data_IF_352702147970
#
_entry.id   IF_352702147970
#
_cell.length_a   1.000
_cell.length_b   1.000
_cell.length_c   1.000
_cell.angle_alpha   90.00
_cell.angle_beta   90.00
_cell.angle_gamma   90.00
#
_symmetry.space_group_name_H-M   'P 1'
#
loop_
_entity.id
_entity.type
_entity.pdbx_description
1 polymer ?
#
# COMPACT_ATOMS: atom_id res chain seq x y z
N UNK A 1 -9.45 10.36 6.97
CA UNK A 1 -8.59 9.34 7.70
C UNK A 1 -7.11 8.65 6.76
N UNK A 2 -6.46 9.61 5.80
CA UNK A 2 -5.03 9.80 5.33
C UNK A 2 -4.68 10.37 5.67
N UNK A 3 -5.20 11.59 6.49
CA UNK A 3 -4.35 12.72 7.28
C UNK A 3 -4.07 11.83 8.62
N UNK A 4 -4.81 11.02 9.07
CA UNK A 4 -4.53 10.38 10.23
C UNK A 4 -3.62 9.36 10.25
N UNK A 5 -2.75 8.93 8.82
CA UNK A 5 -1.89 8.30 8.55
C UNK A 5 -0.73 8.77 8.18
N UNK A 6 -0.33 10.36 7.88
CA UNK A 6 -0.08 10.92 7.62
C UNK A 6 1.28 11.45 8.40
N UNK A 7 0.73 11.86 10.01
CA UNK A 7 1.51 12.77 10.89
C UNK A 7 1.71 11.53 11.66
N UNK A 8 3.55 11.37 11.74
CA UNK A 8 4.27 10.30 12.58
C UNK A 8 4.29 10.63 14.09
N UNK A 9 4.08 11.92 14.41
CA UNK A 9 4.71 12.27 15.60
C UNK A 9 3.91 11.88 16.72
N UNK A 10 2.52 11.82 15.70
CA UNK A 10 1.38 11.52 17.61
C UNK A 10 0.37 9.97 16.83
N UNK A 11 1.74 9.34 16.11
CA UNK A 11 0.78 7.86 15.69
C UNK A 11 0.71 7.35 16.76
N UNK A 12 -0.60 6.70 17.56
CA UNK A 12 -0.58 5.41 18.80
C UNK A 12 -0.10 4.36 17.68
N UNK A 13 0.58 3.52 18.34
CA UNK A 13 1.18 2.40 17.69
C UNK A 13 0.33 1.17 17.99
N UNK A 14 -0.27 1.47 15.88
CA UNK A 14 -1.31 0.26 15.92
C UNK A 14 -0.52 -1.50 16.22
N UNK A 15 -1.26 -2.01 17.19
CA UNK A 15 -1.20 -3.64 16.76
C UNK A 15 -1.98 -4.18 15.55
N UNK A 16 -1.66 -5.55 15.84
CA UNK A 16 -2.08 -6.41 14.88
C UNK A 16 -3.38 -6.72 15.21
N UNK A 17 -3.80 -6.69 16.30
CA UNK A 17 -5.18 -6.41 17.24
C UNK A 17 -5.96 -5.08 16.60
N UNK A 18 -5.68 -4.40 16.78
CA UNK A 18 -6.17 -2.74 15.82
C UNK A 18 -7.14 -2.70 14.97
N UNK A 19 -8.49 -2.46 15.52
CA UNK A 19 -9.92 -2.82 13.77
C UNK A 19 -9.95 -1.55 13.93
N UNK A 20 -10.31 -1.46 12.39
CA UNK A 20 -11.01 -0.71 12.02
C UNK A 20 -12.54 -0.77 10.73
N UNK A 21 -12.63 -0.31 11.15
CA UNK A 21 -14.74 -0.41 10.66
C UNK A 21 -14.66 0.96 9.88
N UNK A 22 -14.80 0.40 8.70
CA UNK A 22 -15.64 1.83 7.57
C UNK A 22 -16.83 1.41 7.79
N UNK A 23 -17.89 2.74 7.77
CA UNK A 23 -19.08 3.02 8.34
C UNK A 23 -19.82 3.48 6.86
N UNK A 24 -18.85 3.60 6.46
CA UNK A 24 -19.37 4.42 4.72
C UNK A 24 -18.62 4.59 4.04
N UNK A 25 -19.39 4.53 2.45
CA UNK A 25 -18.86 5.04 1.18
C UNK A 25 -17.82 6.16 1.52
N UNK A 26 -16.54 6.48 0.90
CA UNK A 26 -14.76 7.30 0.62
C UNK A 26 -15.16 7.38 -0.68
N UNK A 27 -15.44 8.49 -0.74
CA UNK A 27 -14.72 9.26 -2.21
C UNK A 27 -13.78 9.96 -2.33
N UNK A 28 -12.38 10.01 -2.58
CA UNK A 28 -10.94 10.11 -2.67
C UNK A 28 -11.03 11.43 -3.39
N UNK A 29 -11.82 12.01 -4.10
CA UNK A 29 -11.51 13.19 -5.04
C UNK A 29 -10.69 13.04 -5.96
N UNK A 30 -10.06 12.03 -6.33
CA UNK A 30 -8.92 11.85 -7.24
C UNK A 30 -7.78 12.08 -5.86
N UNK A 31 -7.79 12.22 -5.02
CA UNK A 31 -6.39 12.48 -4.77
C UNK A 31 -5.75 11.31 -4.50
N UNK A 32 -4.48 11.07 -4.23
CA UNK A 32 -3.62 10.37 -3.67
C UNK A 32 -3.49 9.82 -2.55
N UNK A 33 -3.60 8.68 -2.29
CA UNK A 33 -3.39 7.69 -1.26
C UNK A 33 -3.05 6.52 -1.07
N UNK A 34 -2.32 6.74 -0.01
CA UNK A 34 -1.29 5.20 0.54
C UNK A 34 -1.64 4.91 2.25
N UNK A 35 -1.96 3.83 2.37
CA UNK A 35 -1.47 3.09 4.05
C UNK A 35 -0.67 2.48 3.86
N UNK A 36 0.00 2.57 4.85
CA UNK A 36 1.13 2.00 4.73
C UNK A 36 2.39 2.65 3.90
N UNK A 37 3.01 3.81 4.50
CA UNK A 37 3.79 4.02 3.47
C UNK A 37 5.77 3.77 4.54
N UNK A 38 6.22 4.18 3.79
CA UNK A 38 8.12 4.41 3.61
C UNK A 38 8.02 5.65 3.99
N UNK A 39 8.90 6.11 5.09
CA UNK A 39 9.71 7.39 5.59
C UNK A 39 10.92 7.40 4.89
N UNK A 40 11.66 8.69 4.98
CA UNK A 40 12.28 8.32 5.25
C UNK A 40 13.06 9.40 6.44
N UNK A 41 13.62 9.59 7.25
CA UNK A 41 13.98 10.45 8.47
C UNK A 41 15.74 10.31 7.57
N UNK A 42 15.93 11.61 8.82
CA UNK A 42 17.47 11.93 9.27
C UNK A 42 17.65 11.59 10.32
N UNK A 43 18.37 10.93 10.28
CA UNK A 43 18.64 10.26 12.01
C UNK A 43 19.86 10.89 12.55
N UNK A 44 20.23 12.49 11.85
CA UNK A 44 21.18 12.84 12.85
C UNK A 44 22.82 12.63 12.58
N UNK A 45 23.15 11.22 11.82
CA UNK A 45 23.91 10.70 11.86
C UNK A 45 24.73 10.77 9.87
N UNK A 46 24.65 11.60 9.70
CA UNK A 46 25.26 11.56 8.24
C UNK A 46 24.65 10.72 7.34
N UNK A 47 23.24 10.44 7.25
CA UNK A 47 22.32 9.14 6.24
C UNK A 47 21.23 9.50 6.89
N UNK A 48 20.19 9.17 5.59
CA UNK A 48 18.99 9.06 5.18
C UNK A 48 19.15 7.89 6.09
N UNK A 49 17.79 7.49 7.49
CA UNK A 49 17.61 6.13 7.57
C UNK A 49 16.02 6.09 6.70
N UNK A 50 15.74 5.03 6.32
CA UNK A 50 14.46 4.60 5.72
C UNK A 50 13.28 3.91 6.59
N UNK A 51 12.35 4.73 7.30
CA UNK A 51 11.35 3.61 7.87
C UNK A 51 10.37 3.04 7.29
N UNK A 52 9.82 1.82 7.62
CA UNK A 52 8.85 1.50 7.01
C UNK A 52 7.66 1.12 7.92
N UNK A 53 6.42 2.25 7.64
CA UNK A 53 5.38 1.96 8.41
C UNK A 53 4.29 0.92 7.61
N UNK A 54 4.23 -0.79 7.38
CA UNK A 54 3.55 -1.33 7.20
C UNK A 54 2.06 -1.33 7.82
N UNK A 55 1.02 -1.54 7.08
CA UNK A 55 0.11 -1.65 7.89
C UNK A 55 -0.18 -2.48 8.73
N UNK A 56 -0.44 -3.17 9.58
CA UNK A 56 -0.74 -3.82 10.88
C UNK A 56 -2.35 -4.10 11.35
N UNK A 57 -2.99 -4.75 11.60
CA UNK A 57 -4.13 -4.70 12.23
C UNK A 57 -5.32 -5.20 11.54
N UNK A 58 -6.52 -4.95 11.58
CA UNK A 58 -7.88 -5.54 10.88
C UNK A 58 -8.32 -4.35 10.09
N UNK A 59 -8.65 -4.50 8.56
CA UNK A 59 -9.08 -3.42 8.20
C UNK A 59 -10.56 -3.81 7.90
N UNK A 60 -12.16 -3.39 8.05
CA UNK A 60 -13.33 -4.23 7.67
C UNK A 60 -13.85 -2.90 7.02
N UNK A 61 -14.26 -3.00 5.93
CA UNK A 61 -14.74 -2.03 4.96
C UNK A 61 -16.30 -2.29 5.10
N UNK A 62 -16.61 -2.67 5.75
CA UNK A 62 -18.14 -3.05 6.07
C UNK A 62 -19.16 -3.16 5.13
N UNK A 63 -18.74 -3.79 3.76
CA UNK A 63 -19.31 -4.18 2.65
C UNK A 63 -19.10 -2.79 1.94
N UNK A 64 -18.50 -1.94 2.50
CA UNK A 64 -18.38 -0.31 1.68
C UNK A 64 -17.67 -0.23 0.05
N UNK A 65 -17.44 1.02 0.09
CA UNK A 65 -16.25 1.01 -1.45
C UNK A 65 -15.38 2.43 -0.91
N UNK A 66 -14.16 1.98 -1.38
CA UNK A 66 -13.28 3.29 -1.57
C UNK A 66 -13.17 3.65 -2.66
N UNK A 67 -13.21 4.85 -3.59
CA UNK A 67 -13.42 4.94 -4.89
C UNK A 67 -12.44 6.08 -5.21
N UNK A 68 -11.92 7.06 -6.28
CA UNK A 68 -11.62 7.67 -6.94
C UNK A 68 -10.21 8.43 -6.37
N UNK A 69 -9.78 7.00 -5.84
CA UNK A 69 -8.04 7.41 -4.99
C UNK A 69 -7.50 6.93 -6.53
N UNK A 70 -6.01 7.82 -6.35
CA UNK A 70 -4.86 7.60 -7.07
C UNK A 70 -3.87 6.86 -6.35
N UNK A 71 -3.63 5.76 -6.97
CA UNK A 71 -2.24 5.33 -6.16
C UNK A 71 -0.87 6.07 -5.98
N UNK A 72 -0.62 6.49 -4.77
CA UNK A 72 0.85 6.81 -4.62
C UNK A 72 2.14 5.42 -4.39
N UNK A 73 3.12 6.06 -5.18
CA UNK A 73 3.76 5.21 -4.61
C UNK A 73 4.80 5.52 -4.13
N UNK A 74 5.52 4.16 -2.97
CA UNK A 74 5.96 4.43 -2.21
C UNK A 74 7.75 4.11 -2.99
N UNK A 75 8.62 4.46 -2.64
CA UNK A 75 10.27 3.94 -2.92
C UNK A 75 10.47 3.40 -2.19
N UNK A 76 10.85 2.08 -1.85
CA UNK A 76 11.62 1.00 -0.90
C UNK A 76 12.65 1.35 -1.23
N UNK A 77 13.58 0.26 -0.07
CA UNK A 77 15.07 0.23 -0.07
C UNK A 77 15.20 -0.89 -1.13
N UNK A 78 16.46 -1.02 -1.82
CA UNK A 78 17.05 -1.88 -2.89
C UNK A 78 15.94 -2.10 -4.42
N UNK A 79 16.00 -0.59 -4.05
CA UNK A 79 15.19 -0.13 -5.55
C UNK A 79 13.35 -0.45 -5.81
N UNK A 80 13.21 -0.94 -5.04
CA UNK A 80 11.97 -1.10 -5.05
C UNK A 80 10.72 -0.20 -4.73
N UNK A 81 9.65 0.45 -5.80
CA UNK A 81 8.32 0.61 -5.32
C UNK A 81 7.03 0.00 -5.43
N UNK A 82 6.47 0.34 -4.34
CA UNK A 82 5.18 -0.36 -4.13
C UNK A 82 3.94 0.53 -3.78
N UNK A 83 2.92 0.25 -5.01
CA UNK A 83 2.02 1.27 -4.85
C UNK A 83 0.40 0.51 -5.02
N UNK A 84 -0.01 0.58 -4.17
CA UNK A 84 -1.65 0.64 -3.36
C UNK A 84 -2.82 0.99 -2.90
N UNK A 85 -3.50 1.33 -2.90
CA UNK A 85 -4.80 1.86 -1.77
C UNK A 85 -4.01 1.37 -0.10
N UNK A 86 -3.16 0.35 -0.04
CA UNK A 86 -2.23 -0.13 1.79
C UNK A 86 -1.10 -0.50 0.66
N UNK A 87 0.10 0.21 0.86
CA UNK A 87 1.38 -0.27 -0.21
C UNK A 87 1.58 -1.26 0.53
N UNK A 88 2.14 -1.47 1.79
CA UNK A 88 2.81 -2.81 2.42
C UNK A 88 1.86 -3.57 3.31
N UNK A 89 1.64 -4.42 3.29
CA UNK A 89 0.67 -4.65 4.84
C UNK A 89 1.63 -5.91 5.27
N UNK A 90 2.29 -5.91 6.37
CA UNK A 90 3.31 -7.00 7.25
C UNK A 90 2.20 -8.19 8.08
N UNK A 91 1.59 -7.82 8.70
CA UNK A 91 0.46 -8.75 9.25
C UNK A 91 -0.93 -8.02 9.61
N UNK A 92 -1.69 -8.69 9.09
CA UNK A 92 -3.18 -7.81 8.83
C UNK A 92 -3.77 -8.40 8.16
N UNK A 93 -5.32 -7.90 8.07
CA UNK A 93 -6.38 -8.48 7.81
C UNK A 93 -7.04 -7.32 7.05
N UNK A 94 -7.71 -7.58 5.70
CA UNK A 94 -8.46 -6.41 4.77
C UNK A 94 -9.51 -7.50 4.73
N UNK A 95 -10.66 -7.18 4.55
CA UNK A 95 -11.74 -7.62 4.41
C UNK A 95 -12.99 -6.74 4.13
N UNK A 96 -14.11 -7.30 3.45
CA UNK A 96 -15.34 -6.77 3.22
C UNK A 96 -14.83 -5.40 2.78
N UNK A 97 -14.26 -5.19 1.98
CA UNK A 97 -14.05 -4.50 1.07
C UNK A 97 -13.62 -3.89 -0.14
N UNK A 98 -14.90 -3.30 -1.19
CA UNK A 98 -14.91 -2.81 -2.52
C UNK A 98 -14.06 -1.43 -2.75
N UNK A 99 -12.84 -1.77 -3.59
CA UNK A 99 -11.92 -0.86 -4.23
C UNK A 99 -12.27 -0.01 -5.89
N UNK A 100 -12.55 0.96 -5.81
CA UNK A 100 -12.93 1.21 -7.22
C UNK A 100 -11.55 2.42 -7.62
N UNK A 101 -10.43 2.50 -7.46
CA UNK A 101 -9.62 3.55 -8.13
C UNK A 101 -10.40 4.60 -9.23
N UNK A 102 -9.43 5.77 -9.24
CA UNK A 102 -9.37 6.65 -10.15
C UNK A 102 -9.97 5.87 -11.69
N UNK A 103 -10.43 6.13 -12.56
CA UNK A 103 -10.38 5.77 -13.50
C UNK A 103 -9.92 6.86 -14.81
N UNK A 104 -8.73 6.35 -16.06
CA UNK A 104 -8.60 7.44 -16.56
C UNK A 104 -7.26 8.97 -16.48
N UNK A 105 -6.61 9.60 -17.68
CA UNK A 105 -5.83 10.23 -17.50
C UNK A 105 -4.98 10.50 -17.03
N UNK A 106 -4.09 10.36 -17.03
CA UNK A 106 -2.35 10.51 -16.67
C UNK A 106 -2.09 9.99 -15.24
N UNK A 107 -2.69 8.88 -14.46
CA UNK A 107 -1.97 8.13 -13.55
C UNK A 107 -1.00 7.18 -13.71
N UNK A 108 0.07 7.61 -14.33
CA UNK A 108 1.23 7.03 -14.48
C UNK A 108 2.12 6.68 -13.55
N UNK A 109 2.27 5.37 -13.26
CA UNK A 109 2.99 5.04 -12.12
C UNK A 109 4.36 4.98 -12.92
N UNK A 110 5.52 5.85 -12.71
CA UNK A 110 6.67 5.54 -13.16
C UNK A 110 8.10 5.48 -12.38
N UNK A 111 8.71 4.30 -12.67
CA UNK A 111 9.56 4.21 -12.08
C UNK A 111 11.03 4.20 -13.10
N UNK A 112 11.88 4.83 -13.03
CA UNK A 112 13.02 5.83 -13.89
C UNK A 112 13.68 5.45 -14.04
N UNK A 113 14.47 4.69 -12.43
CA UNK A 113 15.60 4.03 -13.01
C UNK A 113 15.67 2.28 -13.34
N UNK A 114 16.42 1.84 -14.18
CA UNK A 114 16.46 0.79 -15.15
C UNK A 114 16.32 -1.17 -13.82
N UNK A 115 16.77 -0.59 -12.92
CA UNK A 115 17.09 -1.99 -12.04
C UNK A 115 16.05 -2.03 -10.94
N UNK A 116 15.20 -0.73 -10.88
CA UNK A 116 14.04 -1.08 -10.01
C UNK A 116 13.00 -2.09 -10.50
N UNK A 117 12.83 -2.72 -8.80
CA UNK A 117 11.31 -3.42 -9.42
C UNK A 117 9.96 -2.74 -8.43
N UNK A 118 8.81 -2.98 -9.15
CA UNK A 118 7.97 -1.85 -9.18
C UNK A 118 6.25 -3.35 -8.81
N UNK A 119 5.91 -2.73 -7.60
CA UNK A 119 4.55 -3.89 -7.51
C UNK A 119 3.54 -3.57 -7.49
N UNK A 120 2.98 -3.51 -8.01
CA UNK A 120 1.36 -2.34 -7.95
C UNK A 120 -0.21 -3.31 -8.16
N UNK A 121 -0.83 -2.79 -6.90
CA UNK A 121 -2.16 -3.51 -6.85
C UNK A 121 -2.97 -2.57 -6.67
N UNK A 122 -4.06 -3.05 -7.12
CA UNK A 122 -5.22 -1.71 -6.95
C UNK A 122 -5.53 -2.04 -5.19
N UNK A 123 -5.28 -2.57 -4.40
CA UNK A 123 -5.99 -2.84 -3.15
C UNK A 123 -4.32 -2.92 -2.33
N UNK A 124 -3.57 -3.82 -2.38
CA UNK A 124 -2.53 -3.91 -1.89
C UNK A 124 -1.36 -4.48 -2.85
N UNK A 125 -0.22 -3.47 -2.65
CA UNK A 125 0.88 -3.46 -3.56
C UNK A 125 1.64 -4.54 -3.29
N UNK A 126 2.41 -5.14 -1.94
CA UNK A 126 3.14 -5.63 -1.43
C UNK A 126 2.27 -6.62 -0.14
N UNK A 127 1.98 -7.48 -0.21
CA UNK A 127 1.81 -7.66 1.10
C UNK A 127 2.45 -9.26 1.87
N UNK A 128 2.81 -9.46 2.87
CA UNK A 128 3.75 -10.37 3.87
C UNK A 128 5.47 -10.02 3.62
N UNK A 129 5.54 -8.61 2.82
CA UNK A 129 7.16 -8.50 2.66
C UNK A 129 7.86 -7.47 3.71
N UNK A 130 8.63 -8.12 4.78
CA UNK A 130 9.33 -6.95 5.07
C UNK A 130 10.52 -6.42 4.37
N UNK A 131 10.35 -4.84 3.93
CA UNK A 131 10.50 -4.59 3.26
C UNK A 131 12.29 -4.27 4.25
N UNK A 132 12.87 -4.86 5.63
CA UNK A 132 14.20 -4.12 5.94
C UNK A 132 14.78 -5.43 5.66
N UNK A 133 14.09 -6.19 5.82
CA UNK A 133 14.85 -7.95 5.90
C UNK A 133 15.05 -8.41 4.56
N UNK A 134 15.43 -8.75 4.07
CA UNK A 134 15.64 -9.91 2.80
C UNK A 134 14.88 -11.39 3.13
N UNK A 135 14.19 -11.40 4.21
CA UNK A 135 13.78 -12.31 4.67
C UNK A 135 11.69 -12.35 4.56
N UNK A 136 11.39 -13.71 3.61
CA UNK A 136 10.16 -13.54 3.92
C UNK A 136 9.94 -14.29 5.79
N UNK A 137 9.65 -13.32 6.46
CA UNK A 137 9.14 -13.41 7.90
C UNK A 137 8.31 -14.60 8.20
N UNK A 138 8.57 -15.79 8.83
CA UNK A 138 7.59 -16.96 9.00
C UNK A 138 6.13 -16.05 9.71
N UNK A 139 6.32 -15.09 10.23
CA UNK A 139 5.14 -14.65 10.90
C UNK A 139 4.26 -13.68 10.33
N UNK A 140 4.29 -13.59 8.63
CA UNK A 140 3.81 -12.02 7.83
C UNK A 140 3.00 -12.88 7.42
N UNK A 141 1.79 -13.16 8.25
CA UNK A 141 0.51 -13.61 7.92
C UNK A 141 -0.30 -12.52 7.44
N UNK A 142 -0.73 -12.68 6.15
CA UNK A 142 -1.80 -11.34 5.89
C UNK A 142 -2.90 -12.41 5.26
N UNK A 143 -4.19 -11.56 5.93
CA UNK A 143 -5.43 -12.32 5.37
C UNK A 143 -6.13 -11.12 4.49
N UNK A 144 -6.48 -11.62 2.89
CA UNK A 144 -7.36 -10.97 2.45
C UNK A 144 -8.89 -11.53 2.14
N UNK A 145 -10.11 -11.36 2.18
CA UNK A 145 -11.20 -11.52 2.46
C UNK A 145 -12.04 -10.97 1.73
N UNK A 146 -13.09 -10.98 0.99
CA UNK A 146 -14.14 -10.31 0.58
C UNK A 146 -14.36 -9.07 -0.07
N UNK A 147 -13.24 -8.69 -0.40
CA UNK A 147 -12.48 -7.78 -1.53
C UNK A 147 -12.88 -7.61 -2.87
N UNK A 148 -13.08 -7.00 -3.12
CA UNK A 148 -13.33 -6.71 -4.79
C UNK A 148 -13.07 -5.58 -5.29
N UNK A 149 -12.69 -5.68 -6.71
CA UNK A 149 -12.02 -4.51 -7.51
C UNK A 149 -13.44 -4.16 -8.66
N UNK A 150 -13.53 -2.92 -8.54
CA UNK A 150 -14.13 -1.98 -9.67
C UNK A 150 -13.69 -1.12 -10.31
N UNK A 151 -13.52 -1.36 -11.72
CA UNK A 151 -12.74 -0.82 -12.46
C UNK A 151 -11.38 -1.05 -13.65
N UNK A 152 -11.36 -0.13 -14.22
CA UNK A 152 -10.63 -0.53 -15.50
C UNK A 152 -8.61 -0.55 -15.03
N UNK A 153 -8.11 -0.58 -16.12
CA UNK A 153 -6.86 -0.70 -16.17
C UNK A 153 -6.04 0.52 -15.60
N UNK A 154 -4.97 0.38 -14.56
CA UNK A 154 -3.77 1.35 -14.60
C UNK A 154 -2.99 1.08 -15.69
N UNK A 155 -2.64 2.66 -16.25
CA UNK A 155 -1.63 3.12 -16.45
C UNK A 155 -0.11 2.81 -16.19
N UNK A 156 0.61 2.09 -16.28
CA UNK A 156 1.60 1.58 -15.65
C UNK A 156 2.65 1.81 -16.55
N UNK A 157 3.53 2.89 -16.70
CA UNK A 157 4.65 2.87 -17.35
C UNK A 157 5.97 2.56 -16.78
N UNK A 158 6.41 1.51 -16.51
CA UNK A 158 7.91 0.83 -16.06
C UNK A 158 8.67 0.32 -16.70
N UNK A 159 9.80 0.61 -17.13
CA UNK A 159 10.82 0.10 -17.70
C UNK A 159 11.40 -1.27 -17.69
N UNK A 160 11.33 -1.95 -15.76
CA UNK A 160 11.93 -3.29 -15.49
C UNK A 160 10.52 -3.86 -14.76
N UNK A 161 11.05 -5.17 -14.49
CA UNK A 161 10.82 -5.78 -13.46
C UNK A 161 9.68 -5.77 -12.80
N UNK A 162 8.23 -5.94 -13.31
CA UNK A 162 7.16 -5.29 -13.04
C UNK A 162 6.14 -6.70 -12.57
N UNK A 163 5.38 -6.29 -11.39
CA UNK A 163 4.48 -7.14 -10.82
C UNK A 163 3.37 -6.56 -10.69
N UNK A 164 2.30 -7.07 -11.58
CA UNK A 164 0.62 -6.16 -11.69
C UNK A 164 -0.22 -7.25 -11.14
N UNK A 165 -0.55 -6.74 -9.92
CA UNK A 165 -1.88 -7.86 -9.71
C UNK A 165 -3.06 -6.83 -10.03
N UNK A 166 -4.50 -7.71 -10.04
CA UNK A 166 -5.55 -6.47 -9.92
C UNK A 166 -5.57 -5.92 -8.53
N UNK A 167 -5.58 -7.00 -7.57
CA UNK A 167 -6.14 -6.66 -6.38
C UNK A 167 -4.72 -6.40 -5.72
N UNK A 168 -3.79 -7.53 -5.13
CA UNK A 168 -2.58 -7.80 -4.63
C UNK A 168 -1.82 -7.32 -5.88
N UNK A 169 -0.40 -6.88 -5.94
CA UNK A 169 0.85 -6.77 -6.67
C UNK A 169 1.83 -7.74 -6.82
N UNK A 170 2.07 -8.11 -5.57
CA UNK A 170 2.86 -8.71 -4.44
C UNK A 170 2.27 -9.68 -3.45
N UNK A 171 2.88 -10.76 -3.22
CA UNK A 171 2.44 -11.63 -1.97
C UNK A 171 4.02 -12.64 -2.06
N UNK A 172 4.53 -12.62 -0.49
CA UNK A 172 5.38 -13.27 0.04
C UNK A 172 4.66 -14.10 1.27
N UNK A 173 4.47 -15.68 0.70
CA UNK A 173 3.88 -16.38 2.01
C UNK A 173 3.54 -17.77 1.60
#
# INVERSE_FOLDING_TARGET
LASQFADHENFPTYTKDTYFLQTKDIDCEGNEISIGSMRTEDDGSYGLVRQYYPFTGIYDGGGYTISNYRLKECKGENLTYIAGLFNNIYQGTIKNLTVAPAVGNNHEIISSDEEDKLYVGALIGAAGHDPDTSSTGADAAVTVSNCHLIGGPYNVNASRSKFFGGLVGYSCG
#
